data_IF_391839538450
#
_entry.id   IF_391839538450
#
_cell.length_a   1.000
_cell.length_b   1.000
_cell.length_c   1.000
_cell.angle_alpha   90.00
_cell.angle_beta   90.00
_cell.angle_gamma   90.00
#
_symmetry.space_group_name_H-M   'P 1'
#
loop_
_entity.id
_entity.type
_entity.pdbx_description
1 polymer ?
#
# COMPACT_ATOMS: atom_id res chain seq x y z
N UNK A 1 -14.67 24.03 -12.28
CA UNK A 1 -13.90 25.19 -11.87
C UNK A 1 -12.83 24.49 -11.79
N UNK A 2 -11.24 24.67 -12.11
CA UNK A 2 -10.49 23.76 -12.13
C UNK A 2 -9.64 23.38 -11.17
N UNK A 3 -9.82 21.55 -10.72
CA UNK A 3 -9.51 21.46 -9.39
C UNK A 3 -7.87 22.06 -8.76
N UNK A 4 -6.96 22.33 -10.35
CA UNK A 4 -5.87 22.61 -10.43
C UNK A 4 -5.32 24.15 -8.93
N UNK A 5 -6.39 24.74 -9.19
CA UNK A 5 -6.56 26.17 -8.23
C UNK A 5 -6.65 25.56 -6.45
N UNK A 6 -6.78 24.05 -6.34
CA UNK A 6 -7.56 23.51 -4.79
C UNK A 6 -6.55 22.94 -4.56
N UNK A 7 -5.00 22.44 -4.94
CA UNK A 7 -4.05 21.54 -4.64
C UNK A 7 -3.06 22.85 -4.66
N UNK A 8 -3.19 23.64 -3.34
CA UNK A 8 -1.98 24.10 -3.44
C UNK A 8 -0.72 23.64 -2.13
N UNK A 9 0.53 24.25 -2.90
CA UNK A 9 1.52 23.77 -1.73
C UNK A 9 1.11 24.66 -0.28
N UNK A 10 1.69 23.94 0.67
CA UNK A 10 1.84 24.12 2.16
C UNK A 10 0.24 23.44 2.74
N UNK A 11 -0.78 23.17 1.70
CA UNK A 11 -2.16 23.23 2.38
C UNK A 11 -1.69 21.06 2.92
N UNK A 12 -2.58 20.89 3.49
CA UNK A 12 -3.02 19.66 4.64
C UNK A 12 -4.07 19.16 3.40
N UNK A 13 -3.30 17.87 3.20
CA UNK A 13 -4.29 17.04 2.13
C UNK A 13 -4.86 15.55 3.14
N UNK A 14 -5.85 14.89 3.36
CA UNK A 14 -6.41 13.75 3.54
C UNK A 14 -6.13 12.66 2.68
N UNK A 15 -5.65 11.68 3.11
CA UNK A 15 -6.01 10.50 1.88
C UNK A 15 -6.70 9.59 2.55
N UNK A 16 -7.49 8.71 2.26
CA UNK A 16 -8.18 8.00 3.18
C UNK A 16 -8.91 6.82 2.24
N UNK A 17 -9.33 5.49 2.85
CA UNK A 17 -10.29 4.73 2.37
C UNK A 17 -10.94 3.80 3.69
N UNK A 18 -11.88 3.18 3.54
CA UNK A 18 -12.59 2.36 4.14
C UNK A 18 -12.23 1.59 5.64
N UNK A 19 -10.16 1.68 5.54
CA UNK A 19 -9.82 0.74 6.46
C UNK A 19 -8.94 1.64 7.03
N UNK A 20 -8.15 3.21 6.29
CA UNK A 20 -7.06 3.65 6.58
C UNK A 20 -7.20 4.97 6.46
N UNK A 21 -6.33 6.41 7.26
CA UNK A 21 -6.77 7.65 6.57
C UNK A 21 -5.52 8.24 7.33
N UNK A 22 -4.57 8.84 6.62
CA UNK A 22 -3.26 9.70 6.62
C UNK A 22 -3.44 11.17 5.94
N UNK A 23 -2.53 12.09 7.02
CA UNK A 23 -2.86 13.55 6.88
C UNK A 23 -1.42 13.79 6.17
N UNK A 24 -1.13 14.15 4.83
CA UNK A 24 0.21 15.13 4.30
C UNK A 24 -0.16 16.22 3.72
N UNK A 25 1.23 16.92 4.24
CA UNK A 25 1.44 18.20 3.40
C UNK A 25 1.79 18.45 1.57
N UNK A 26 1.13 19.15 1.14
CA UNK A 26 1.40 18.79 -0.35
C UNK A 26 2.49 19.73 -0.31
N UNK A 27 3.87 19.55 -0.97
CA UNK A 27 5.27 20.34 -1.33
C UNK A 27 5.33 20.82 -2.41
N UNK A 28 4.87 20.22 -3.43
CA UNK A 28 4.56 20.67 -4.70
C UNK A 28 3.91 20.07 -5.91
N UNK A 29 3.46 20.55 -6.57
CA UNK A 29 2.18 20.48 -7.90
C UNK A 29 2.38 20.19 -8.93
N UNK A 30 2.48 19.60 -10.05
CA UNK A 30 2.78 19.91 -11.33
C UNK A 30 1.34 19.21 -12.29
N UNK A 31 0.95 19.66 -13.27
CA UNK A 31 -0.25 19.63 -13.68
C UNK A 31 0.01 18.90 -15.02
N UNK A 32 0.00 17.78 -15.63
CA UNK A 32 0.05 17.48 -17.08
C UNK A 32 -1.46 16.86 -17.56
N UNK A 33 -1.94 17.99 -18.33
CA UNK A 33 -3.20 17.44 -18.91
C UNK A 33 -4.34 17.65 -17.99
N UNK A 34 -5.24 16.26 -17.77
CA UNK A 34 -5.88 16.98 -16.78
C UNK A 34 -5.54 16.05 -15.47
N UNK A 35 -4.05 15.42 -15.60
CA UNK A 35 -3.82 14.77 -14.08
C UNK A 35 -2.92 15.68 -13.55
N UNK A 36 -3.15 16.00 -12.06
CA UNK A 36 -2.57 16.43 -11.10
C UNK A 36 -1.46 15.89 -10.37
N UNK A 37 -0.17 16.18 -10.46
CA UNK A 37 1.02 15.37 -9.90
C UNK A 37 0.65 16.15 -8.49
N UNK A 38 1.61 15.41 -7.69
CA UNK A 38 1.87 16.30 -5.58
C UNK A 38 2.83 15.08 -5.37
N UNK A 39 3.48 16.06 -5.17
CA UNK A 39 4.83 15.35 -3.72
C UNK A 39 4.28 16.13 -2.86
N UNK A 40 4.16 14.83 -1.87
CA UNK A 40 3.91 15.06 0.03
C UNK A 40 5.13 14.98 0.36
N UNK A 41 4.79 15.61 1.69
CA UNK A 41 6.12 15.98 2.98
C UNK A 41 6.58 14.50 3.09
N UNK A 42 5.79 13.43 3.41
CA UNK A 42 6.41 12.36 3.58
C UNK A 42 6.38 11.18 2.27
N UNK A 43 6.83 10.32 2.48
CA UNK A 43 6.40 8.64 1.57
C UNK A 43 5.10 8.44 2.02
N UNK A 44 4.29 7.91 0.83
CA UNK A 44 3.49 6.77 0.86
C UNK A 44 4.21 5.41 1.11
N UNK A 45 5.42 5.35 0.18
CA UNK A 45 5.63 3.83 0.71
C UNK A 45 6.14 3.15 1.86
N UNK A 46 5.18 2.03 2.19
CA UNK A 46 5.13 1.31 3.12
C UNK A 46 6.64 0.33 3.27
N UNK A 47 6.94 -0.12 2.08
CA UNK A 47 8.05 -1.18 1.85
C UNK A 47 8.35 -1.47 0.16
N UNK A 48 9.38 -2.12 0.36
CA UNK A 48 9.62 -2.78 -1.34
C UNK A 48 10.17 -4.19 -0.56
N UNK A 49 10.28 -5.16 -1.67
CA UNK A 49 10.96 -6.30 -1.23
C UNK A 49 10.18 -7.13 -2.84
N UNK A 50 11.61 -7.95 -2.95
CA UNK A 50 11.30 -9.09 -3.90
C UNK A 50 10.17 -10.45 -3.80
N UNK A 51 9.67 -10.72 -4.52
CA UNK A 51 8.68 -11.83 -4.37
C UNK A 51 9.30 -12.98 -4.68
N UNK A 52 9.52 -14.17 -3.66
CA UNK A 52 10.34 -15.25 -3.51
C UNK A 52 9.36 -16.21 -3.41
N UNK A 53 7.80 -16.18 -3.35
CA UNK A 53 7.32 -16.96 -3.15
C UNK A 53 5.65 -16.80 -3.38
N UNK A 54 4.86 -17.49 -4.10
CA UNK A 54 3.47 -17.26 -4.24
C UNK A 54 2.03 -17.93 -4.20
N UNK A 55 1.33 -18.13 -3.09
CA UNK A 55 0.06 -18.80 -2.79
C UNK A 55 -1.06 -18.54 -3.59
N UNK A 56 -2.17 -18.71 -3.14
CA UNK A 56 -3.57 -18.73 -3.61
C UNK A 56 -3.36 -17.31 -2.67
N UNK A 57 -3.96 -15.62 -3.11
CA UNK A 57 -4.12 -15.11 -2.36
C UNK A 57 -3.33 -14.30 -1.54
N UNK A 58 -1.74 -14.76 -1.57
CA UNK A 58 -0.52 -14.58 -0.66
C UNK A 58 0.97 -14.40 -1.69
N UNK A 59 1.97 -13.91 -1.02
CA UNK A 59 2.84 -13.72 -1.55
C UNK A 59 4.12 -13.24 -0.08
N UNK A 60 5.08 -14.21 -0.44
CA UNK A 60 6.50 -13.90 0.28
C UNK A 60 7.33 -12.95 -0.48
N UNK A 61 7.82 -12.26 0.72
CA UNK A 61 9.02 -11.15 -0.04
C UNK A 61 10.27 -11.81 0.88
N UNK A 62 11.53 -11.74 0.05
CA UNK A 62 12.89 -11.18 0.86
C UNK A 62 13.40 -10.22 1.21
N UNK A 63 12.54 -9.88 1.62
CA UNK A 63 13.01 -8.58 2.73
C UNK A 63 12.04 -8.29 4.19
N UNK A 64 13.09 -7.48 5.08
CA UNK A 64 12.41 -6.85 6.24
C UNK A 64 11.53 -6.12 6.24
N UNK A 65 10.52 -6.45 6.54
CA UNK A 65 9.48 -5.50 6.98
C UNK A 65 8.84 -5.19 8.12
N UNK A 66 9.78 -3.68 8.71
CA UNK A 66 9.72 -3.07 10.17
C UNK A 66 7.96 -2.83 10.48
N UNK A 67 7.17 -3.35 9.48
CA UNK A 67 5.59 -3.33 10.12
C UNK A 67 5.17 -5.06 9.87
N UNK A 68 5.47 -6.22 9.49
CA UNK A 68 4.86 -7.27 9.58
C UNK A 68 5.51 -7.46 11.06
N UNK A 69 4.48 -8.07 11.82
CA UNK A 69 5.00 -8.84 13.38
C UNK A 69 4.46 -10.21 13.20
N UNK A 70 5.19 -11.09 14.07
CA UNK A 70 4.54 -12.12 14.31
C UNK A 70 3.43 -12.21 14.55
N UNK A 71 2.38 -12.78 14.51
CA UNK A 71 0.96 -13.08 14.67
C UNK A 71 0.60 -14.07 14.30
N UNK A 72 -1.03 -14.62 15.51
CA UNK A 72 -1.37 -16.09 15.13
C UNK A 72 -2.26 -15.82 13.96
N UNK A 73 -2.25 -16.94 12.67
CA UNK A 73 -2.56 -16.55 11.59
C UNK A 73 -3.54 -17.87 12.43
N UNK A 74 -4.99 -17.73 12.60
CA UNK A 74 -6.40 -19.03 12.30
C UNK A 74 -6.61 -19.16 10.81
N UNK A 75 -6.97 -20.50 10.63
CA UNK A 75 -7.15 -21.13 9.40
C UNK A 75 -6.90 -20.28 8.36
N UNK A 76 -5.62 -20.13 8.14
CA UNK A 76 -4.55 -19.38 7.31
C UNK A 76 -4.87 -17.90 7.23
N UNK A 77 -6.14 -16.96 7.75
CA UNK A 77 -6.28 -15.79 7.66
C UNK A 77 -5.67 -15.09 9.18
N UNK A 78 -5.29 -13.86 8.64
CA UNK A 78 -4.43 -13.15 9.35
C UNK A 78 -5.75 -12.35 10.60
N UNK A 79 -5.25 -12.11 12.09
CA UNK A 79 -6.13 -11.63 12.54
C UNK A 79 -5.73 -9.95 12.73
N UNK A 80 -7.31 -9.50 13.29
CA UNK A 80 -6.82 -7.89 12.84
C UNK A 80 -6.04 -7.48 13.90
N UNK A 81 -5.40 -6.52 13.80
CA UNK A 81 -4.63 -5.99 14.96
C UNK A 81 -3.85 -4.50 14.47
N UNK A 82 -2.98 -4.23 14.93
CA UNK A 82 -1.84 -2.73 15.30
C UNK A 82 -1.13 -3.28 13.75
N UNK A 83 -0.87 -4.42 13.25
CA UNK A 83 0.09 -4.67 11.90
C UNK A 83 -0.90 -5.09 10.84
N UNK A 84 -2.39 -5.08 10.92
CA UNK A 84 -2.86 -4.89 10.18
C UNK A 84 -3.46 -3.82 8.66
N UNK A 85 -2.62 -3.97 7.95
CA UNK A 85 -2.23 -2.59 6.67
C UNK A 85 -2.97 -2.73 6.04
N UNK A 86 -4.82 -3.09 6.58
CA UNK A 86 -5.89 -3.10 5.54
C UNK A 86 -5.84 -1.73 4.41
N UNK A 87 -5.99 -2.46 3.61
CA UNK A 87 -6.71 -0.91 2.16
C UNK A 87 -4.74 -0.37 2.05
N UNK A 88 -3.81 -1.15 2.48
CA UNK A 88 -2.19 -0.67 1.77
C UNK A 88 -2.83 -1.32 0.10
N UNK A 89 -2.12 -0.72 -1.20
CA UNK A 89 -1.76 -1.39 -2.11
C UNK A 89 -0.39 -1.72 -2.03
N UNK A 90 -0.50 -2.79 -2.57
CA UNK A 90 0.79 -3.46 -3.25
C UNK A 90 0.86 -3.84 -5.15
N UNK A 91 1.70 -2.72 -5.87
CA UNK A 91 1.56 -2.76 -7.26
C UNK A 91 2.82 -3.17 -7.31
N UNK A 92 3.06 -3.36 -9.13
CA UNK A 92 4.28 -3.70 -10.03
C UNK A 92 3.95 -3.05 -11.66
N UNK A 93 4.08 -3.24 -12.48
CA UNK A 93 3.98 -2.64 -13.77
C UNK A 93 2.28 -3.65 -14.11
N UNK A 94 2.03 -4.88 -13.88
CA UNK A 94 1.56 -5.80 -14.19
C UNK A 94 0.32 -6.32 -13.69
N UNK A 95 0.19 -5.16 -12.65
CA UNK A 95 -0.46 -5.45 -11.69
C UNK A 95 -0.61 -4.69 -10.07
N UNK A 96 -1.91 -4.17 -9.61
CA UNK A 96 -2.34 -3.86 -8.11
C UNK A 96 -3.17 -4.41 -7.94
N UNK A 97 -2.94 -4.69 -6.24
CA UNK A 97 -3.57 -5.51 -5.45
C UNK A 97 -4.11 -4.87 -3.86
N UNK A 98 -4.90 -5.03 -3.28
CA UNK A 98 -5.37 -4.38 -2.10
C UNK A 98 -5.01 -5.50 -1.06
N UNK A 99 -4.08 -5.22 0.08
CA UNK A 99 -3.80 -6.12 0.82
C UNK A 99 -4.41 -6.02 2.42
N UNK A 100 -4.24 -7.07 2.72
CA UNK A 100 -4.97 -7.13 4.16
C UNK A 100 -3.77 -6.79 5.46
N UNK A 101 -2.77 -7.33 4.83
CA UNK A 101 -1.44 -7.23 6.12
C UNK A 101 -0.61 -7.94 5.85
N UNK A 102 0.44 -8.11 6.68
CA UNK A 102 2.08 -8.46 6.56
C UNK A 102 2.05 -9.29 8.16
N UNK A 103 2.58 -10.49 7.59
CA UNK A 103 3.18 -11.46 8.80
C UNK A 103 4.37 -11.73 8.75
N UNK A 104 5.23 -11.74 9.23
CA UNK A 104 6.53 -12.45 9.72
C UNK A 104 6.07 -13.97 9.79
N UNK A 105 6.49 -14.89 9.14
CA UNK A 105 6.62 -16.02 9.08
C UNK A 105 7.83 -16.81 9.09
N UNK A 106 7.71 -18.40 10.00
CA UNK A 106 9.36 -18.79 9.45
C UNK A 106 9.84 -18.67 10.65
N UNK A 107 11.24 -19.70 11.00
CA UNK A 107 12.06 -19.93 12.29
C UNK A 107 13.37 -19.51 11.66
N UNK A 108 14.23 -18.42 12.83
CA UNK A 108 15.32 -17.82 12.24
C UNK A 108 15.74 -17.14 11.72
N UNK A 109 16.47 -18.39 10.42
CA UNK A 109 17.21 -17.92 8.92
C UNK A 109 16.26 -18.21 8.15
N UNK A 110 14.75 -18.69 8.21
CA UNK A 110 13.97 -18.83 7.30
C UNK A 110 12.65 -17.94 7.52
N UNK A 111 12.81 -16.91 8.67
CA UNK A 111 12.25 -15.79 8.64
C UNK A 111 11.18 -14.85 6.97
N UNK A 112 10.72 -15.06 6.90
CA UNK A 112 9.98 -14.37 5.89
C UNK A 112 8.87 -13.72 6.24
N UNK A 113 8.35 -12.86 5.23
CA UNK A 113 7.34 -12.19 4.98
C UNK A 113 6.54 -12.18 3.91
N UNK A 114 5.15 -12.72 4.37
CA UNK A 114 4.34 -13.62 3.84
C UNK A 114 2.82 -11.86 3.95
N UNK A 115 2.70 -11.86 2.85
CA UNK A 115 2.05 -10.46 2.13
C UNK A 115 0.01 -11.35 2.09
N UNK A 116 -0.77 -11.04 2.58
CA UNK A 116 -1.81 -11.59 2.59
C UNK A 116 -2.79 -10.41 1.66
N UNK A 117 -3.23 -10.88 0.60
CA UNK A 117 -4.26 -10.11 -0.37
C UNK A 117 -5.77 -9.85 0.11
N UNK A 118 -6.58 -8.46 0.20
CA UNK A 118 -7.33 -8.76 0.42
C UNK A 118 -8.51 -9.45 -0.30
N UNK A 119 -8.52 -9.68 -1.97
CA UNK A 119 -9.68 -10.09 -2.85
C UNK A 119 -8.80 -11.32 -2.95
N UNK A 120 -9.84 -12.56 -3.29
CA UNK A 120 -9.06 -13.80 -3.52
C UNK A 120 -8.35 -13.59 -5.46
N UNK A 121 -7.20 -14.19 -5.02
CA UNK A 121 -6.31 -14.19 -6.53
C UNK A 121 -5.56 -15.46 -6.72
N UNK A 122 -5.82 -16.17 -7.58
CA UNK A 122 -5.35 -17.52 -7.90
C UNK A 122 -3.91 -17.05 -7.89
N UNK A 123 -2.93 -18.08 -7.43
CA UNK A 123 -1.63 -18.12 -7.27
C UNK A 123 -1.08 -18.47 -9.01
N UNK A 124 -1.28 -18.67 -9.80
CA UNK A 124 -1.43 -18.56 -11.33
C UNK A 124 -1.38 -16.93 -12.10
N UNK A 125 -2.19 -16.49 -11.58
CA UNK A 125 -1.93 -14.87 -11.68
C UNK A 125 -1.00 -14.30 -10.98
N UNK A 126 -0.70 -14.66 -10.01
CA UNK A 126 0.39 -13.69 -9.20
C UNK A 126 2.16 -14.27 -9.32
N UNK A 127 1.66 -15.70 -10.05
CA UNK A 127 3.29 -16.30 -10.97
C UNK A 127 3.62 -14.98 -11.35
N UNK A 128 2.99 -13.84 -12.20
CA UNK A 128 3.90 -13.01 -12.80
C UNK A 128 4.69 -12.29 -12.03
N UNK A 129 4.34 -11.95 -11.08
CA UNK A 129 5.05 -11.43 -9.89
C UNK A 129 6.47 -12.07 -9.17
N UNK A 130 6.55 -13.25 -9.31
CA UNK A 130 7.68 -14.10 -8.84
C UNK A 130 9.22 -13.62 -9.36
N UNK A 131 9.81 -13.37 -8.70
CA UNK A 131 11.22 -12.99 -8.72
C UNK A 131 11.48 -11.49 -9.17
N UNK A 132 10.10 -10.44 -9.17
CA UNK A 132 10.14 -9.19 -9.31
C UNK A 132 10.08 -8.52 -7.68
N UNK A 133 10.35 -7.33 -8.31
CA UNK A 133 10.03 -6.29 -6.88
C UNK A 133 8.91 -5.63 -7.34
N UNK A 134 8.22 -5.90 -6.07
CA UNK A 134 7.07 -5.03 -5.81
C UNK A 134 7.00 -4.19 -4.60
N UNK A 135 6.46 -2.67 -5.01
CA UNK A 135 5.71 -2.03 -3.94
C UNK A 135 5.07 -1.81 -2.75
N UNK A 136 4.67 -1.65 -1.75
CA UNK A 136 3.46 -1.74 -0.76
C UNK A 136 3.30 -0.41 -0.36
N UNK A 137 2.19 0.30 -0.75
CA UNK A 137 2.29 2.04 -0.76
C UNK A 137 0.67 1.61 0.36
N UNK A 138 0.98 2.95 1.09
CA UNK A 138 -0.33 3.20 2.08
C UNK A 138 -1.88 3.54 1.16
N UNK A 139 -1.68 4.03 -0.18
CA UNK A 139 -2.75 4.20 -0.82
C UNK A 139 -2.11 3.91 -2.59
N UNK A 140 -3.32 4.03 -2.92
CA UNK A 140 -3.10 3.91 -4.43
C UNK A 140 -4.73 4.40 -4.99
N UNK A 141 -4.89 3.74 -6.61
CA UNK A 141 -5.76 4.07 -7.50
C UNK A 141 -7.13 3.47 -6.72
N UNK A 142 -8.21 4.74 -6.96
CA UNK A 142 -9.42 5.06 -6.15
C UNK A 142 -9.83 4.58 -4.42
N UNK A 143 -8.67 5.51 -4.02
CA UNK A 143 -8.94 5.64 -2.51
C UNK A 143 -8.95 7.58 -2.98
N UNK A 144 -9.62 7.71 -1.76
CA UNK A 144 -10.44 9.18 -1.73
C UNK A 144 -9.39 9.93 -0.78
N UNK A 145 -9.31 11.61 -1.67
CA UNK A 145 -8.71 12.94 -1.25
C UNK A 145 -9.62 13.75 -0.89
N UNK A 146 -9.06 14.01 0.65
CA UNK A 146 -9.93 15.73 0.96
C UNK A 146 -9.02 16.81 1.46
N UNK A 147 -9.39 17.77 0.54
CA UNK A 147 -8.83 19.06 0.96
C UNK A 147 -9.78 20.05 1.40
N UNK A 148 -9.24 20.87 2.87
CA UNK A 148 -9.80 22.02 3.33
C UNK A 148 -9.75 22.50 2.61
N UNK A 149 -10.66 23.29 1.60
CA UNK A 149 -11.08 24.74 1.36
C UNK A 149 -11.82 25.79 2.17
N UNK A 150 -10.71 26.68 2.72
CA UNK A 150 -10.77 27.80 3.40
C UNK A 150 -10.87 29.08 2.86
N UNK A 151 -12.18 29.62 2.43
CA UNK A 151 -12.21 30.82 1.75
C UNK A 151 -12.23 32.11 2.83
N UNK A 152 -11.34 33.04 2.36
CA UNK A 152 -11.30 34.48 3.46
C UNK A 152 -12.24 35.10 2.79
#
# INVERSE_FOLDING_TARGET
QPLARTVQVGRTLRIYNESRTALYRVIDTDQEGDLIWMSLNDSALLARGQVVAVEDSRLQLDSYLTFARRRPVTDGELIPGPDYYAGAWLTQETGQFQVVGAVQDGENENERNTIYLQEPVDARKLRALEHQSVSIWQYGVGDQLELALIEA
#
